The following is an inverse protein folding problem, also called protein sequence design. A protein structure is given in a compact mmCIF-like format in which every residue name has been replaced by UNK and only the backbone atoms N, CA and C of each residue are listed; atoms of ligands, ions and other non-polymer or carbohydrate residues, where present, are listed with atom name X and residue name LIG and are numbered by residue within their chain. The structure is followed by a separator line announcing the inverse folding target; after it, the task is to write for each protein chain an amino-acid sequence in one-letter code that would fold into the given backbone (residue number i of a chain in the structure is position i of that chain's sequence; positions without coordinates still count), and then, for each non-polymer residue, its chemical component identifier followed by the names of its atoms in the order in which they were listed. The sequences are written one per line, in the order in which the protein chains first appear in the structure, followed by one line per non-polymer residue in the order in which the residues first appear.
data_IF_391959744802
#
_entry.id   IF_391959744802
#
_cell.length_a   1.000
_cell.length_b   1.000
_cell.length_c   1.000
_cell.angle_alpha   90.00
_cell.angle_beta   90.00
_cell.angle_gamma   90.00
#
_symmetry.space_group_name_H-M   'P 1'
#
loop_
_entity.id
_entity.type
_entity.pdbx_description
1 polymer ?
#
# COMPACT_ATOMS: atom_id res chain seq x y z
N UNK A 1 -4.78 14.84 -24.29
CA UNK A 1 -4.96 13.52 -24.42
C UNK A 1 -4.57 13.39 -22.92
N UNK A 2 -5.30 12.87 -22.13
CA UNK A 2 -4.96 12.42 -20.51
C UNK A 2 -3.74 11.24 -20.42
N UNK A 3 -3.32 11.82 -19.29
CA UNK A 3 -2.25 10.37 -18.23
C UNK A 3 -3.12 9.25 -18.08
N UNK A 4 -2.42 8.23 -17.83
CA UNK A 4 -3.24 6.84 -17.11
C UNK A 4 -2.46 7.07 -15.63
N UNK A 5 -3.43 6.74 -14.70
CA UNK A 5 -2.31 6.70 -13.41
C UNK A 5 -2.68 4.97 -12.91
N UNK A 6 -1.78 3.97 -12.56
CA UNK A 6 -2.51 2.95 -12.46
C UNK A 6 -2.01 2.33 -11.14
N UNK A 7 -2.71 1.67 -9.87
CA UNK A 7 -1.78 1.65 -8.88
C UNK A 7 -0.91 2.84 -8.18
N UNK A 8 -1.92 3.93 -8.01
CA UNK A 8 -0.62 5.12 -7.48
C UNK A 8 -1.05 5.52 -6.07
N UNK A 9 -0.34 5.59 -5.65
CA UNK A 9 -1.07 6.68 -4.19
C UNK A 9 -0.58 8.41 -4.40
N UNK A 10 -1.81 8.98 -3.44
CA UNK A 10 -1.58 10.47 -3.74
C UNK A 10 -1.12 10.68 -2.37
N UNK A 11 0.20 10.81 -1.62
CA UNK A 11 0.03 10.57 -0.25
C UNK A 11 0.34 11.69 0.29
N UNK A 12 0.17 12.86 1.20
CA UNK A 12 -0.04 13.86 1.79
C UNK A 12 0.63 14.81 0.73
N UNK A 13 -0.30 14.92 -0.55
CA UNK A 13 0.05 15.89 -1.47
C UNK A 13 -0.73 16.95 -1.42
N UNK A 14 0.16 17.74 -2.20
CA UNK A 14 -1.11 19.56 -2.76
C UNK A 14 -1.13 19.32 -4.11
N UNK A 15 -2.12 19.12 -4.18
CA UNK A 15 -2.60 19.20 -5.84
C UNK A 15 -3.64 20.40 -6.42
N UNK A 16 -3.40 21.25 -5.61
CA UNK A 16 -4.32 22.44 -5.63
C UNK A 16 -3.68 23.34 -7.04
N UNK A 17 -4.65 23.44 -7.82
CA UNK A 17 -4.90 23.73 -9.56
C UNK A 17 -4.10 22.89 -10.31
N UNK A 18 -4.37 21.63 -10.13
CA UNK A 18 -3.64 20.57 -10.84
C UNK A 18 -4.68 19.98 -11.83
N UNK A 19 -4.51 19.84 -12.95
CA UNK A 19 -5.50 19.79 -13.90
C UNK A 19 -5.59 17.77 -14.29
N UNK A 20 -6.35 17.31 -14.05
CA UNK A 20 -6.34 15.72 -14.61
C UNK A 20 -7.63 15.73 -16.10
N UNK A 21 -7.45 16.47 -16.70
CA UNK A 21 -8.58 16.31 -17.69
C UNK A 21 -7.93 15.17 -18.62
N UNK A 22 -9.29 14.49 -18.43
CA UNK A 22 -8.41 13.41 -19.56
C UNK A 22 -7.84 12.12 -19.18
N UNK A 23 -7.44 12.12 -17.62
CA UNK A 23 -6.60 11.58 -17.17
C UNK A 23 -7.65 10.11 -16.90
N UNK A 24 -7.22 8.34 -16.47
CA UNK A 24 -7.55 7.48 -16.37
C UNK A 24 -7.18 7.14 -15.53
N UNK A 25 -7.50 6.66 -14.29
CA UNK A 25 -7.47 6.24 -12.78
C UNK A 25 -7.66 4.59 -12.93
N UNK A 26 -7.02 3.85 -12.61
CA UNK A 26 -7.08 2.43 -12.04
C UNK A 26 -6.50 2.35 -10.67
N UNK A 27 -7.47 1.74 -9.91
CA UNK A 27 -6.78 1.95 -8.23
C UNK A 27 -5.54 2.67 -7.94
N UNK A 28 -6.12 3.99 -7.60
CA UNK A 28 -5.50 5.07 -7.60
C UNK A 28 -6.30 5.61 -5.96
N UNK A 29 -5.45 5.89 -5.28
CA UNK A 29 -5.76 6.51 -3.99
C UNK A 29 -4.87 7.78 -3.51
N UNK A 30 -6.01 8.64 -2.62
CA UNK A 30 -5.66 9.76 -2.66
C UNK A 30 -5.77 9.87 -0.82
N UNK A 31 -4.61 9.70 -0.35
CA UNK A 31 -4.62 9.38 0.98
C UNK A 31 -3.93 11.13 1.92
N UNK A 32 -4.99 11.25 2.34
CA UNK A 32 -4.69 13.01 3.16
C UNK A 32 -4.31 13.77 2.17
N UNK A 33 -4.94 13.62 1.33
CA UNK A 33 -4.58 14.58 0.00
C UNK A 33 -5.69 15.41 -0.21
N UNK A 34 -5.78 16.92 -0.49
CA UNK A 34 -6.95 17.42 -0.77
C UNK A 34 -7.42 17.35 -1.91
N UNK A 35 -8.58 17.42 -2.51
CA UNK A 35 -8.84 17.71 -4.03
C UNK A 35 -9.67 18.90 -4.09
N UNK A 36 -9.58 19.74 -3.35
CA UNK A 36 -10.21 20.96 -3.46
C UNK A 36 -9.43 21.92 -4.48
N UNK A 37 -10.35 22.44 -5.64
CA UNK A 37 -9.50 23.52 -6.42
C UNK A 37 -8.63 21.95 -7.46
N UNK A 38 -8.66 21.27 -7.83
CA UNK A 38 -8.28 19.92 -8.40
C UNK A 38 -9.19 20.13 -9.81
N UNK A 39 -9.22 20.31 -11.06
CA UNK A 39 -9.82 20.24 -12.40
C UNK A 39 -9.49 19.09 -13.25
N UNK A 40 -11.01 18.29 -13.36
CA UNK A 40 -10.84 17.29 -14.53
C UNK A 40 -11.11 16.35 -13.74
N UNK A 41 -10.87 15.64 -12.19
CA UNK A 41 -11.03 14.66 -11.12
C UNK A 41 -12.27 14.19 -11.27
N UNK A 42 -12.65 12.94 -11.45
CA UNK A 42 -14.22 12.60 -11.35
C UNK A 42 -13.54 11.89 -10.27
N UNK A 43 -14.01 12.24 -9.12
CA UNK A 43 -13.84 11.53 -7.72
C UNK A 43 -14.73 10.12 -7.85
N UNK A 44 -15.41 9.04 -8.54
CA UNK A 44 -16.04 8.51 -8.78
C UNK A 44 -14.99 7.44 -9.33
N UNK A 45 -13.58 7.69 -9.64
CA UNK A 45 -12.73 6.85 -10.22
C UNK A 45 -11.44 6.47 -9.25
N UNK A 46 -11.57 7.47 -8.37
CA UNK A 46 -10.29 7.34 -7.28
C UNK A 46 -11.38 6.80 -5.61
N UNK A 47 -10.18 6.57 -4.94
CA UNK A 47 -10.38 6.56 -3.41
C UNK A 47 -9.99 7.48 -2.82
N UNK A 48 -10.73 7.63 -1.97
CA UNK A 48 -10.32 9.34 -0.84
C UNK A 48 -10.49 8.62 0.02
N UNK A 49 -9.17 8.70 1.15
CA UNK A 49 -8.73 7.59 2.13
C UNK A 49 -8.33 8.73 3.30
N UNK A 50 -8.89 8.75 4.81
CA UNK A 50 -8.17 10.12 5.58
C UNK A 50 -7.66 8.37 6.42
N UNK A 51 -6.35 8.61 6.66
CA UNK A 51 -5.65 7.67 6.56
C UNK A 51 -5.91 7.27 8.48
N UNK A 52 -6.22 8.04 9.06
CA UNK A 52 -6.74 8.33 10.33
C UNK A 52 -8.28 7.44 11.07
N UNK A 53 -9.28 7.18 9.87
CA UNK A 53 -10.02 6.44 9.92
C UNK A 53 -9.48 5.03 8.92
N UNK A 54 -8.78 4.76 8.84
CA UNK A 54 -9.00 3.23 8.13
C UNK A 54 -8.75 2.03 9.81
N UNK A 55 -10.03 1.42 9.34
CA UNK A 55 -10.15 0.08 10.78
C UNK A 55 -10.07 -0.54 9.53
N UNK A 56 -8.82 -1.35 10.44
CA UNK A 56 -8.90 -3.06 9.55
C UNK A 56 -8.98 -4.03 10.65
N UNK A 57 -9.94 -5.28 10.45
CA UNK A 57 -9.40 -6.38 11.87
C UNK A 57 -8.54 -7.22 10.68
N UNK A 58 -7.49 -7.34 11.85
CA UNK A 58 -6.56 -8.25 10.90
C UNK A 58 -6.48 -9.56 12.23
N UNK A 59 -6.56 -10.36 11.49
CA UNK A 59 -6.69 -12.01 12.12
C UNK A 59 -5.18 -12.32 13.19
N UNK A 60 -5.13 -12.74 14.14
CA UNK A 60 -3.88 -13.25 14.81
C UNK A 60 -2.19 -13.37 14.11
N UNK A 61 -3.06 -14.26 13.07
CA UNK A 61 -1.69 -14.93 12.42
C UNK A 61 -0.83 -13.95 11.40
N UNK A 62 -1.75 -13.10 11.20
CA UNK A 62 -1.18 -12.03 10.12
C UNK A 62 -1.11 -10.94 10.84
N UNK A 63 -1.86 -10.33 11.80
CA UNK A 63 -1.34 -9.60 13.56
C UNK A 63 0.55 -10.02 13.78
N UNK A 64 1.11 -11.51 14.14
CA UNK A 64 2.16 -11.88 14.35
C UNK A 64 3.13 -12.19 13.25
N UNK A 65 3.03 -11.79 12.32
CA UNK A 65 3.44 -12.23 10.80
C UNK A 65 3.79 -10.25 10.64
N UNK A 66 2.84 -9.85 10.49
CA UNK A 66 3.65 -8.12 10.16
C UNK A 66 4.31 -7.61 11.72
N UNK A 67 3.98 -8.10 12.77
CA UNK A 67 5.02 -7.64 14.08
C UNK A 67 6.11 -8.46 14.06
N UNK A 68 6.35 -9.65 13.06
CA UNK A 68 7.39 -10.20 12.92
C UNK A 68 8.58 -9.54 11.69
N UNK A 69 7.46 -8.73 10.81
CA UNK A 69 8.71 -7.78 9.98
C UNK A 69 9.11 -6.57 10.33
N UNK A 70 9.26 -6.70 11.63
CA UNK A 70 10.13 -5.80 12.85
C UNK A 70 11.78 -6.43 12.67
N UNK A 71 11.85 -7.65 12.73
CA UNK A 71 12.78 -8.21 12.35
C UNK A 71 13.87 -7.95 11.36
N UNK A 72 13.28 -7.19 10.29
CA UNK A 72 13.75 -7.05 9.53
C UNK A 72 14.50 -5.55 8.71
N UNK A 73 15.41 -4.77 9.41
CA UNK A 73 15.82 -3.64 9.64
C UNK A 73 15.08 -2.74 8.09
N UNK A 74 15.44 -3.14 6.70
CA UNK A 74 14.89 -2.66 5.35
C UNK A 74 12.95 -2.59 5.40
N UNK A 75 12.50 -3.58 5.65
CA UNK A 75 11.23 -3.50 5.99
C UNK A 75 10.86 -2.34 6.67
N UNK A 76 11.41 -2.01 7.82
CA UNK A 76 11.19 -0.79 8.70
C UNK A 76 11.54 0.30 8.60
N UNK A 77 12.63 0.45 7.75
CA UNK A 77 13.14 1.53 6.91
C UNK A 77 12.65 1.81 5.70
N UNK A 78 11.60 1.13 5.22
CA UNK A 78 10.67 1.63 3.87
C UNK A 78 9.51 2.01 4.36
N UNK A 79 9.22 1.57 5.33
CA UNK A 79 7.45 1.80 6.13
C UNK A 79 6.44 1.56 5.32
N UNK A 80 6.50 0.72 4.12
CA UNK A 80 6.26 0.37 3.65
C UNK A 80 4.56 -0.70 4.47
N UNK A 81 5.28 -1.52 5.34
CA UNK A 81 4.06 -2.41 5.88
C UNK A 81 4.37 -2.09 7.60
N UNK A 82 5.55 -2.26 8.07
CA UNK A 82 5.96 -1.76 9.57
C UNK A 82 6.58 -0.47 9.77
N UNK A 83 6.48 0.08 10.71
CA UNK A 83 7.27 1.42 10.34
C UNK A 83 8.27 1.38 12.38
N UNK A 84 9.50 2.15 12.30
CA UNK A 84 9.57 2.13 14.16
C UNK A 84 8.61 2.31 15.18
N UNK A 85 8.97 1.16 16.78
CA UNK A 85 8.18 1.62 17.20
C UNK A 85 6.70 0.63 16.96
N UNK A 86 6.52 -0.38 15.81
CA UNK A 86 5.80 -0.98 15.71
C UNK A 86 4.47 -0.66 14.94
N UNK A 87 4.57 0.68 14.70
CA UNK A 87 3.51 1.36 14.46
C UNK A 87 2.99 0.56 12.41
N UNK A 88 2.12 -0.14 12.31
CA UNK A 88 1.77 -0.79 11.22
C UNK A 88 0.90 -0.04 10.14
N UNK A 89 1.30 0.25 9.05
CA UNK A 89 1.01 0.79 7.82
C UNK A 89 -0.29 0.28 7.49
N UNK A 90 -1.61 0.75 7.90
CA UNK A 90 -2.63 0.13 8.00
C UNK A 90 -3.08 0.32 6.36
N UNK A 91 -3.28 1.49 5.61
CA UNK A 91 -2.93 1.19 3.94
C UNK A 91 -2.70 0.26 3.57
N UNK A 92 -1.60 -0.03 3.45
CA UNK A 92 -0.84 -0.98 2.67
C UNK A 92 -1.18 -2.40 2.82
N UNK A 93 -1.48 -2.85 4.20
CA UNK A 93 -2.31 -3.73 4.50
C UNK A 93 -3.61 -3.73 3.89
N UNK A 94 -4.38 -3.01 4.25
CA UNK A 94 -6.09 -3.06 3.22
C UNK A 94 -5.54 -3.24 1.59
N UNK A 95 -4.66 -2.55 1.02
CA UNK A 95 -4.11 -2.62 -0.37
C UNK A 95 -3.84 -4.00 -0.59
N UNK A 96 -3.31 -5.14 -0.46
CA UNK A 96 -3.14 -6.07 -0.06
C UNK A 96 -3.74 -7.20 0.32
N UNK A 97 -5.01 -6.78 1.35
CA UNK A 97 -6.07 -7.60 1.46
C UNK A 97 -6.99 -7.27 0.17
N UNK A 98 -6.99 -6.73 -0.37
CA UNK A 98 -7.88 -6.42 -1.71
C UNK A 98 -7.11 -7.10 -2.74
N UNK A 99 -6.12 -7.61 -2.55
CA UNK A 99 -5.90 -8.21 -4.17
C UNK A 99 -5.64 -9.81 -4.11
N UNK A 100 -5.29 -10.46 -2.61
CA UNK A 100 -4.26 -11.23 -1.94
C UNK A 100 -5.33 -12.31 -1.25
N UNK A 101 -5.03 -13.14 -0.58
CA UNK A 101 -5.84 -13.70 0.63
C UNK A 101 -4.74 -13.24 1.52
N UNK A 102 -5.33 -13.59 2.58
CA UNK A 102 -4.77 -13.92 4.03
C UNK A 102 -3.63 -14.24 4.12
N UNK A 103 -3.62 -16.07 3.76
CA UNK A 103 -2.70 -17.11 3.67
C UNK A 103 -1.52 -16.51 2.71
N UNK A 104 -1.65 -16.03 1.43
CA UNK A 104 -0.65 -15.70 0.66
C UNK A 104 0.19 -14.77 1.46
N UNK A 105 -0.63 -13.51 1.65
CA UNK A 105 0.78 -12.55 2.51
C UNK A 105 0.82 -12.80 3.62
N UNK A 106 0.59 -13.77 4.38
CA UNK A 106 1.55 -14.04 5.36
C UNK A 106 3.27 -14.60 4.61
N UNK A 107 2.61 -16.21 4.06
CA UNK A 107 3.56 -16.93 3.66
C UNK A 107 4.51 -15.51 2.71
N UNK A 108 3.71 -14.49 1.75
CA UNK A 108 4.72 -13.47 1.37
C UNK A 108 5.59 -12.74 2.57
N UNK A 109 5.28 -12.55 3.72
CA UNK A 109 5.56 -11.59 4.64
C UNK A 109 6.87 -12.59 5.32
N UNK A 110 6.53 -13.59 5.59
CA UNK A 110 7.57 -14.90 6.25
C UNK A 110 8.80 -14.73 5.14
N UNK A 111 8.42 -15.04 3.92
CA UNK A 111 9.54 -15.13 2.67
C UNK A 111 10.52 -13.92 2.34
N UNK A 112 9.79 -12.59 2.68
CA UNK A 112 10.23 -11.44 2.84
C UNK A 112 11.33 -10.89 3.44
N UNK A 113 10.95 -10.95 5.09
CA UNK A 113 11.87 -10.79 6.54
C UNK A 113 12.80 -11.56 6.66
N UNK A 114 13.14 -13.15 5.57
CA UNK A 114 13.91 -13.72 5.49
C UNK A 114 15.17 -13.69 3.97
N UNK A 115 14.43 -12.82 3.09
CA UNK A 115 15.13 -12.66 1.67
C UNK A 115 15.43 -11.44 1.49
N UNK A 116 15.02 -10.27 1.99
CA UNK A 116 15.29 -8.88 1.84
C UNK A 116 16.26 -8.25 2.43
N UNK A 117 17.19 -8.09 1.90
CA UNK A 117 18.65 -7.71 2.18
C UNK A 117 19.24 -6.38 1.84
N UNK A 118 18.41 -5.54 1.38
CA UNK A 118 18.55 -4.37 0.45
C UNK A 118 17.40 -3.43 0.64
N UNK A 119 18.16 -1.87 0.43
CA UNK A 119 16.96 -0.72 1.00
C UNK A 119 15.80 -0.91 -0.65
N UNK A 120 15.06 -0.35 0.01
CA UNK A 120 13.63 -0.40 -1.33
C UNK A 120 12.48 1.07 -0.15
N UNK A 121 11.87 0.96 -1.43
CA UNK A 121 10.74 2.35 -0.71
C UNK A 121 9.07 2.00 -1.07
N UNK A 122 8.97 1.02 -2.19
CA UNK A 122 7.60 1.09 -2.42
C UNK A 122 7.10 -0.35 -2.12
N UNK A 123 5.34 -0.23 -1.68
CA UNK A 123 4.96 -2.10 -1.15
C UNK A 123 5.27 -2.64 -2.77
N UNK A 124 4.89 -2.37 -3.75
CA UNK A 124 5.12 -3.13 -4.96
C UNK A 124 6.91 -3.87 -4.65
N UNK A 125 7.65 -3.40 -4.09
CA UNK A 125 8.49 -4.64 -3.51
C UNK A 125 8.55 -5.94 -3.57
N UNK A 126 7.69 -6.34 -2.91
CA UNK A 126 6.65 -7.40 -2.10
C UNK A 126 5.75 -7.96 -3.52
N UNK A 127 5.71 -7.93 -4.18
CA UNK A 127 4.93 -8.42 -5.56
C UNK A 127 5.76 -9.71 -6.02
N UNK A 128 7.58 -10.37 -6.11
CA UNK A 128 7.82 -11.45 -6.81
C UNK A 128 7.26 -12.39 -5.23
N UNK A 129 7.07 -11.87 -3.97
CA UNK A 129 7.25 -12.60 -3.03
C UNK A 129 5.47 -13.20 -2.80
N UNK A 130 4.93 -12.17 -3.32
CA UNK A 130 3.12 -12.26 -3.18
C UNK A 130 2.74 -13.77 -4.37
N UNK A 131 3.90 -13.17 -5.42
CA UNK A 131 3.57 -14.20 -6.52
C UNK A 131 4.02 -15.93 -6.48
N UNK A 132 5.40 -15.59 -5.67
CA UNK A 132 5.86 -16.64 -5.27
C UNK A 132 4.61 -17.89 -4.61
N UNK A 133 4.71 -16.67 -3.22
CA UNK A 133 3.19 -17.63 -2.40
C UNK A 133 2.36 -17.93 -2.69
N UNK A 134 1.81 -17.32 -3.69
CA UNK A 134 0.54 -17.59 -4.77
C UNK A 134 0.88 -19.15 -5.33
N UNK A 135 1.77 -19.19 -5.57
CA UNK A 135 1.97 -19.88 -7.05
C UNK A 135 2.56 -21.36 -6.07
N UNK A 136 3.14 -21.20 -4.74
CA UNK A 136 3.07 -22.36 -3.89
C UNK A 136 1.72 -22.67 -2.61
N UNK A 137 0.74 -22.42 -3.36
CA UNK A 137 -0.72 -22.58 -2.47
C UNK A 137 -1.30 -23.46 -3.06
#
# INVERSE_FOLDING_TARGET
MGATFENVVFYNCSLSKTHFKGAIFKNVYFVNTGIKQVYGLNVDDINIVNEKKIEIELERDLQETIKACEKNEYIVKSKTIVSSGGKINKLSIKRLLDVYEEKVIINALQMAIKGIDKEFSSLSYFVPYLERAKKNM
#
